data_IF_072772733135
#
_entry.id   IF_072772733135
#
_cell.length_a   1.000
_cell.length_b   1.000
_cell.length_c   1.000
_cell.angle_alpha   90.00
_cell.angle_beta   90.00
_cell.angle_gamma   90.00
#
_symmetry.space_group_name_H-M   'P 1'
#
loop_
_entity.id
_entity.type
_entity.pdbx_description
1 polymer ?
#
# COMPACT_ATOMS: atom_id res chain seq x y z
N UNK A 1 -1.89 5.53 30.19
CA UNK A 1 -2.26 6.72 29.89
C UNK A 1 -3.01 6.54 28.31
N UNK A 2 -4.07 5.41 28.75
CA UNK A 2 -4.92 5.38 26.76
C UNK A 2 -5.91 6.38 26.06
N UNK A 3 -5.94 7.02 27.03
CA UNK A 3 -7.46 7.84 26.32
C UNK A 3 -7.01 8.90 25.82
N UNK A 4 -5.83 9.91 25.50
CA UNK A 4 -5.41 10.85 25.16
C UNK A 4 -4.61 10.58 23.60
N UNK A 5 -4.11 9.43 23.29
CA UNK A 5 -3.56 9.69 21.47
C UNK A 5 -4.71 9.50 20.50
N UNK A 6 -5.87 9.38 20.84
CA UNK A 6 -7.17 9.14 19.75
C UNK A 6 -7.50 10.70 19.71
N UNK A 7 -7.84 11.68 20.73
CA UNK A 7 -7.79 13.01 20.84
C UNK A 7 -6.77 13.36 20.31
N UNK A 8 -5.24 13.68 20.47
CA UNK A 8 -3.89 14.01 20.29
C UNK A 8 -3.88 13.97 18.60
N UNK A 9 -4.37 12.57 18.15
CA UNK A 9 -4.00 12.13 16.78
C UNK A 9 -5.19 12.35 15.58
N UNK A 10 -6.31 12.49 16.11
CA UNK A 10 -7.39 13.42 16.06
C UNK A 10 -7.32 14.75 15.43
N UNK A 11 -6.52 15.54 16.36
CA UNK A 11 -6.82 16.77 16.52
C UNK A 11 -5.89 17.16 15.18
N UNK A 12 -4.44 16.75 15.31
CA UNK A 12 -3.85 16.61 14.13
C UNK A 12 -4.04 16.53 13.27
N UNK A 13 -5.10 14.99 12.64
CA UNK A 13 -5.44 14.88 11.42
C UNK A 13 -6.47 16.25 11.16
N UNK A 14 -7.21 17.06 11.73
CA UNK A 14 -7.96 18.20 11.63
C UNK A 14 -7.41 19.43 11.39
N UNK A 15 -5.73 19.28 11.63
CA UNK A 15 -4.58 20.43 11.36
C UNK A 15 -4.23 20.31 10.00
N UNK A 16 -4.19 19.18 9.45
CA UNK A 16 -3.80 18.93 8.12
C UNK A 16 -4.55 19.75 7.03
N UNK A 17 -5.75 20.27 6.83
CA UNK A 17 -6.63 21.23 5.99
C UNK A 17 -6.51 22.77 6.31
N UNK A 18 -5.39 22.80 7.44
CA UNK A 18 -5.17 24.68 7.70
C UNK A 18 -3.88 24.85 6.67
N UNK A 19 -3.46 26.15 7.45
CA UNK A 19 -2.72 26.47 6.51
C UNK A 19 -1.19 25.70 5.93
N UNK A 20 -0.32 26.22 4.90
CA UNK A 20 0.78 25.54 4.83
C UNK A 20 1.89 25.28 6.05
N UNK A 21 1.81 26.05 6.43
CA UNK A 21 3.25 26.00 7.88
C UNK A 21 1.72 25.11 8.98
N UNK A 22 0.76 24.97 9.50
CA UNK A 22 0.11 24.43 10.49
C UNK A 22 -0.06 22.78 9.60
N UNK A 23 -0.07 22.72 8.63
CA UNK A 23 -0.09 21.54 7.62
C UNK A 23 1.37 20.74 7.99
N UNK A 24 2.49 20.96 7.83
CA UNK A 24 3.50 21.03 8.08
C UNK A 24 4.01 20.22 9.58
N UNK A 25 3.59 21.52 10.23
CA UNK A 25 4.06 21.05 11.70
C UNK A 25 2.54 19.74 12.13
N UNK A 26 1.56 19.62 12.06
CA UNK A 26 0.55 18.54 12.31
C UNK A 26 1.52 17.19 11.90
N UNK A 27 1.79 17.38 10.10
CA UNK A 27 2.41 15.84 9.78
C UNK A 27 3.74 15.42 10.73
N UNK A 28 4.72 16.47 11.11
CA UNK A 28 5.81 16.16 11.85
C UNK A 28 5.30 15.13 12.99
N UNK A 29 4.36 15.74 14.07
CA UNK A 29 3.74 15.59 15.06
C UNK A 29 3.03 14.05 14.62
N UNK A 30 1.78 14.08 13.83
CA UNK A 30 1.56 12.69 13.33
C UNK A 30 2.41 11.68 13.08
N UNK A 31 3.68 11.60 12.44
CA UNK A 31 4.89 10.71 12.47
C UNK A 31 5.66 10.38 13.63
N UNK A 32 5.46 11.53 14.40
CA UNK A 32 5.94 11.65 15.71
C UNK A 32 5.32 10.52 16.72
N UNK A 33 3.60 10.60 16.61
CA UNK A 33 2.63 10.05 17.11
C UNK A 33 2.61 8.27 16.83
N UNK A 34 2.92 8.02 15.20
CA UNK A 34 3.25 6.75 14.46
C UNK A 34 4.12 5.95 15.64
N UNK A 35 5.21 6.58 15.00
CA UNK A 35 6.37 6.12 15.97
C UNK A 35 6.34 5.56 17.26
N UNK A 36 6.03 6.13 18.16
CA UNK A 36 5.97 5.94 18.94
C UNK A 36 4.64 5.57 19.89
N UNK A 37 3.93 4.86 18.75
CA UNK A 37 2.37 4.52 19.37
C UNK A 37 2.69 2.62 20.05
N UNK A 38 1.81 2.16 20.84
CA UNK A 38 2.02 1.35 21.33
C UNK A 38 1.54 0.40 20.93
N UNK A 39 1.75 -0.86 20.16
CA UNK A 39 1.64 -1.82 19.45
C UNK A 39 0.11 -2.39 19.93
N UNK A 40 -0.21 -2.37 20.93
CA UNK A 40 -1.75 -2.55 21.44
C UNK A 40 -2.55 -1.91 21.06
N UNK A 41 -2.58 -0.61 20.64
CA UNK A 41 -3.09 1.00 20.19
C UNK A 41 -3.23 0.83 18.45
N UNK A 42 -2.46 -0.30 18.01
CA UNK A 42 -2.15 0.12 16.25
C UNK A 42 -3.88 0.14 15.63
N UNK A 43 -4.52 -1.07 16.19
CA UNK A 43 -5.90 -1.18 16.00
C UNK A 43 -6.82 0.19 16.36
N UNK A 44 -6.42 0.60 17.26
CA UNK A 44 -7.92 2.00 17.27
C UNK A 44 -6.66 3.09 16.39
N UNK A 45 -5.67 3.18 16.56
CA UNK A 45 -5.01 3.98 15.06
C UNK A 45 -5.60 3.91 13.62
N UNK A 46 -5.37 2.68 13.55
CA UNK A 46 -6.43 2.21 11.82
C UNK A 46 -7.77 2.08 11.85
N UNK A 47 -8.24 2.16 12.87
CA UNK A 47 -9.98 2.57 13.31
C UNK A 47 -10.11 3.92 12.50
N UNK A 48 -9.25 4.92 13.07
CA UNK A 48 -9.58 6.52 13.60
C UNK A 48 -8.76 6.69 11.96
N UNK A 49 -8.45 5.97 11.37
CA UNK A 49 -7.67 6.81 9.84
C UNK A 49 -8.48 6.23 9.38
N UNK A 50 -9.13 4.90 9.53
CA UNK A 50 -10.19 4.51 8.55
C UNK A 50 -11.69 5.30 8.47
N UNK A 51 -12.21 5.68 9.38
CA UNK A 51 -12.69 6.73 10.09
C UNK A 51 -12.50 7.84 9.30
N UNK A 52 -11.13 8.50 8.98
CA UNK A 52 -11.21 9.77 8.77
C UNK A 52 -11.29 10.26 6.86
N UNK A 53 -12.49 9.56 6.39
CA UNK A 53 -13.05 9.13 5.27
C UNK A 53 -13.91 10.29 4.84
N UNK A 54 -13.84 10.94 5.57
CA UNK A 54 -14.68 12.75 4.81
C UNK A 54 -13.75 14.27 5.34
N UNK A 55 -12.43 14.39 5.44
CA UNK A 55 -11.75 15.77 5.70
C UNK A 55 -11.64 15.69 4.54
N UNK A 56 -11.94 17.16 3.37
CA UNK A 56 -11.57 17.68 2.46
C UNK A 56 -11.40 17.03 1.27
N UNK A 57 -12.18 17.35 -0.23
CA UNK A 57 -12.15 17.18 -1.03
C UNK A 57 -10.30 17.90 -1.32
N UNK A 58 -10.05 17.45 -2.37
CA UNK A 58 -8.53 18.40 -3.19
C UNK A 58 -7.25 18.08 -2.50
N UNK A 59 -6.86 17.36 -1.25
CA UNK A 59 -5.56 17.17 -0.76
C UNK A 59 -5.49 15.84 0.12
N UNK A 60 -6.72 15.73 0.97
CA UNK A 60 -6.51 14.85 2.28
C UNK A 60 -6.03 12.95 2.45
N UNK A 61 -6.41 12.46 1.08
CA UNK A 61 -6.23 11.08 0.94
C UNK A 61 -4.76 10.91 1.56
N UNK A 62 -3.99 11.58 0.53
CA UNK A 62 -2.23 11.17 0.71
C UNK A 62 -1.55 11.16 1.50
N UNK A 63 -2.15 11.89 2.94
CA UNK A 63 -1.49 11.92 4.10
C UNK A 63 -1.16 10.87 4.83
N UNK A 64 -2.29 10.19 5.35
CA UNK A 64 -2.80 8.95 5.88
C UNK A 64 -2.09 7.95 5.51
N UNK A 65 -1.99 8.04 3.55
CA UNK A 65 -0.80 6.39 3.13
C UNK A 65 0.10 6.77 3.66
N UNK A 66 1.08 8.06 3.86
CA UNK A 66 2.58 8.22 4.09
C UNK A 66 2.84 7.82 5.18
N UNK A 67 1.85 8.14 6.65
CA UNK A 67 1.76 7.13 7.77
C UNK A 67 2.13 5.90 7.95
N UNK A 68 1.71 4.89 7.22
CA UNK A 68 1.56 3.60 6.78
C UNK A 68 3.75 3.40 6.72
N UNK A 69 3.97 4.08 5.75
CA UNK A 69 5.54 3.77 5.70
C UNK A 69 6.14 4.02 7.13
N UNK A 70 6.00 5.40 7.97
CA UNK A 70 6.52 5.67 9.32
C UNK A 70 6.16 4.35 10.27
N UNK A 71 4.79 3.60 10.18
CA UNK A 71 3.88 2.49 10.76
C UNK A 71 4.86 1.09 10.86
N UNK A 72 5.16 1.24 9.52
CA UNK A 72 5.77 -0.38 9.28
C UNK A 72 7.05 -0.36 9.44
N UNK A 73 8.12 0.82 9.60
CA UNK A 73 9.16 0.83 9.66
C UNK A 73 9.58 1.03 11.26
N UNK A 74 8.51 1.57 12.09
CA UNK A 74 8.53 1.60 13.28
C UNK A 74 7.87 0.21 14.33
N UNK A 75 7.02 -0.32 13.45
CA UNK A 75 6.12 -1.39 14.80
C UNK A 75 6.65 -2.59 13.79
N UNK A 76 6.87 -3.21 12.29
CA UNK A 76 7.44 -4.02 11.90
C UNK A 76 6.64 -4.88 11.64
N UNK A 77 7.18 -6.20 12.41
CA UNK A 77 5.82 -7.55 11.90
C UNK A 77 4.75 -7.45 12.69
N UNK A 78 4.75 -6.54 13.72
CA UNK A 78 3.28 -6.32 14.61
C UNK A 78 2.48 -5.31 13.67
N UNK A 79 2.58 -5.38 12.50
CA UNK A 79 1.84 -4.78 11.26
C UNK A 79 0.97 -5.80 10.67
N UNK A 80 1.46 -7.00 11.34
CA UNK A 80 0.86 -7.71 10.06
C UNK A 80 -0.56 -8.52 9.95
N UNK A 81 -0.77 -8.20 11.36
CA UNK A 81 -2.20 -9.02 11.71
C UNK A 81 -3.27 -7.76 11.22
N UNK A 82 -3.14 -6.45 10.88
CA UNK A 82 -3.48 -5.30 9.99
C UNK A 82 -2.80 -5.08 8.54
N UNK A 83 -2.84 -5.67 8.17
CA UNK A 83 -2.44 -5.41 6.57
C UNK A 83 -3.49 -5.75 5.90
N UNK A 84 -4.63 -6.44 6.06
CA UNK A 84 -6.01 -6.30 5.22
C UNK A 84 -6.11 -4.94 5.92
N UNK A 85 -6.36 -4.58 6.95
CA UNK A 85 -7.43 -3.31 7.36
C UNK A 85 -6.10 -1.99 6.37
N UNK A 86 -5.38 -1.85 6.34
CA UNK A 86 -4.09 -0.93 5.68
C UNK A 86 -4.18 -0.96 4.23
N UNK A 87 -4.36 -2.25 3.46
CA UNK A 87 -4.07 -2.20 2.29
C UNK A 87 -6.06 -1.67 1.96
N UNK A 88 -7.16 -2.35 2.37
CA UNK A 88 -8.50 -1.39 2.03
C UNK A 88 -8.51 -0.05 2.39
N UNK A 89 -7.85 0.84 2.93
CA UNK A 89 -7.59 1.88 2.99
C UNK A 89 -7.15 2.48 1.74
N UNK A 90 -5.69 1.82 2.00
CA UNK A 90 -4.52 2.42 0.46
C UNK A 90 -5.71 1.93 -0.94
N UNK A 91 -6.35 1.14 -1.49
CA UNK A 91 -7.39 0.82 -2.31
C UNK A 91 -7.81 1.65 -2.22
N UNK A 92 -9.14 2.18 -1.13
CA UNK A 92 -10.14 3.07 -1.23
C UNK A 92 -9.53 4.44 -1.44
N UNK A 93 -7.83 4.83 -1.15
CA UNK A 93 -7.14 6.17 -1.37
C UNK A 93 -7.31 6.10 -2.82
N UNK A 94 -6.45 4.91 -3.34
CA UNK A 94 -6.19 5.36 -5.03
C UNK A 94 -7.11 5.21 -5.93
N UNK A 95 -8.43 4.63 -5.33
CA UNK A 95 -10.04 4.96 -6.29
C UNK A 95 -9.83 6.47 -5.92
N UNK A 96 -10.36 6.80 -4.98
CA UNK A 96 -10.40 8.44 -4.32
C UNK A 96 -9.72 9.63 -4.94
N UNK A 97 -8.26 9.40 -5.41
CA UNK A 97 -6.95 10.51 -5.73
C UNK A 97 -6.97 10.90 -6.19
N UNK A 98 -8.18 10.65 -8.19
CA UNK A 98 -8.19 11.54 -9.03
C UNK A 98 -7.10 11.44 -10.12
N UNK A 99 -6.31 9.86 -10.02
CA UNK A 99 -4.51 10.45 -10.66
C UNK A 99 -3.58 10.95 -9.81
N UNK A 100 -3.97 11.47 -8.71
CA UNK A 100 -3.03 12.00 -7.90
C UNK A 100 -1.52 11.19 -7.52
N UNK A 101 -0.40 11.93 -9.07
CA UNK A 101 0.66 11.12 -8.83
C UNK A 101 1.77 10.75 -7.40
N UNK A 102 1.42 11.95 -6.22
CA UNK A 102 1.94 12.01 -4.99
C UNK A 102 1.43 11.14 -4.15
N UNK A 103 0.05 10.62 -3.91
CA UNK A 103 -0.57 10.06 -3.58
C UNK A 103 -0.56 8.58 -3.73
N UNK A 104 -0.10 7.87 -5.70
CA UNK A 104 -0.01 7.02 -6.42
C UNK A 104 1.48 6.61 -5.71
N UNK A 105 2.00 7.08 -5.51
CA UNK A 105 3.97 7.08 -4.91
C UNK A 105 3.64 6.84 -3.25
N UNK A 106 2.96 7.80 -2.91
CA UNK A 106 2.90 7.34 -1.24
C UNK A 106 2.30 5.69 -0.76
N UNK A 107 1.60 5.15 -1.39
CA UNK A 107 0.85 3.79 -1.57
C UNK A 107 1.92 2.97 -2.13
N UNK A 108 2.41 3.47 -2.93
CA UNK A 108 3.65 2.60 -3.50
C UNK A 108 4.61 2.15 -2.03
N UNK A 109 5.00 3.23 -1.60
CA UNK A 109 6.10 3.49 -0.70
C UNK A 109 5.97 2.36 0.61
N UNK A 110 4.18 2.95 0.81
CA UNK A 110 3.67 2.31 2.11
C UNK A 110 3.53 0.84 2.43
N UNK A 111 3.39 0.05 0.71
CA UNK A 111 2.98 -1.39 0.28
C UNK A 111 5.02 -1.90 0.47
N UNK A 112 5.74 -1.31 -0.11
CA UNK A 112 6.86 -2.16 0.03
C UNK A 112 7.56 -1.89 1.13
N UNK A 113 7.25 -0.81 2.30
CA UNK A 113 7.85 -0.68 3.54
C UNK A 113 7.07 -1.80 4.49
N UNK A 114 6.05 -2.16 4.12
CA UNK A 114 4.85 -3.27 4.80
C UNK A 114 5.81 -4.46 4.70
N UNK A 115 5.65 -4.92 3.42
CA UNK A 115 6.29 -5.81 2.97
C UNK A 115 7.89 -6.10 3.44
N UNK A 116 8.47 -4.78 3.35
CA UNK A 116 10.43 -4.85 3.92
C UNK A 116 10.25 -5.46 5.31
N UNK A 117 9.25 -4.48 6.26
CA UNK A 117 9.54 -4.77 7.65
C UNK A 117 8.40 -5.50 8.65
N UNK A 118 7.22 -6.01 7.71
CA UNK A 118 5.62 -6.50 8.16
C UNK A 118 6.31 -8.41 8.52
N UNK A 119 7.40 -8.70 7.18
CA UNK A 119 7.75 -10.15 7.14
C UNK A 119 9.39 -10.25 8.33
N UNK A 120 8.59 -10.98 9.09
CA UNK A 120 9.42 -11.74 9.91
C UNK A 120 10.59 -13.02 9.23
N UNK A 121 11.86 -12.55 9.28
CA UNK A 121 12.43 -13.95 8.46
C UNK A 121 12.95 -15.14 9.41
N UNK A 122 12.52 -14.97 10.54
CA UNK A 122 12.37 -16.33 11.54
C UNK A 122 10.99 -16.70 11.15
N UNK A 123 10.19 -16.33 10.49
CA UNK A 123 8.73 -16.96 11.01
C UNK A 123 8.55 -18.27 9.86
N UNK A 124 7.94 -18.83 9.89
CA UNK A 124 7.27 -19.96 9.35
C UNK A 124 6.82 -19.22 7.60
N UNK A 125 7.74 -19.88 6.51
CA UNK A 125 7.33 -19.77 4.98
C UNK A 125 5.77 -19.44 4.81
N UNK A 126 4.88 -20.34 5.20
CA UNK A 126 3.21 -19.96 4.71
C UNK A 126 2.98 -18.31 5.52
N UNK A 127 3.55 -18.19 6.81
CA UNK A 127 3.17 -16.44 7.18
C UNK A 127 3.75 -15.43 6.41
N UNK A 128 4.94 -15.91 5.83
CA UNK A 128 5.62 -14.93 5.11
C UNK A 128 4.45 -14.93 3.26
N UNK A 129 4.41 -15.76 2.77
CA UNK A 129 3.74 -16.30 1.57
C UNK A 129 2.75 -15.37 1.65
N UNK A 130 1.84 -15.85 2.89
CA UNK A 130 0.21 -14.77 3.59
C UNK A 130 0.60 -13.61 3.81
N UNK A 131 1.21 -12.96 3.96
CA UNK A 131 1.74 -11.33 3.90
C UNK A 131 1.53 -10.75 2.87
N UNK A 132 2.73 -11.57 2.01
CA UNK A 132 2.96 -11.05 0.11
C UNK A 132 1.60 -11.07 -0.38
N UNK A 133 0.69 -12.34 -0.24
CA UNK A 133 -0.84 -12.64 -0.65
C UNK A 133 -1.42 -11.49 -0.24
N UNK A 134 -1.84 -11.19 0.91
CA UNK A 134 -2.54 -9.86 1.48
C UNK A 134 -2.16 -8.60 1.15
N UNK A 135 -0.91 -8.49 0.39
CA UNK A 135 -0.93 -7.33 -0.64
C UNK A 135 -1.00 -6.99 -1.88
N UNK A 136 -0.92 -8.25 -2.32
CA UNK A 136 -1.06 -8.91 -3.75
C UNK A 136 -2.61 -8.94 -4.25
N UNK A 137 -3.19 -9.38 -3.49
CA UNK A 137 -4.29 -9.95 -4.17
C UNK A 137 -5.32 -8.70 -4.09
N UNK A 138 -5.39 -7.64 -3.16
CA UNK A 138 -6.30 -6.79 -3.66
C UNK A 138 -5.89 -5.72 -4.91
N UNK A 139 -4.41 -5.69 -4.81
CA UNK A 139 -3.42 -4.89 -5.78
C UNK A 139 -3.96 -5.53 -7.37
N UNK A 140 -4.16 -6.88 -7.46
CA UNK A 140 -4.68 -7.44 -8.51
C UNK A 140 -5.72 -7.79 -8.77
N UNK A 141 -6.52 -7.47 -7.96
CA UNK A 141 -8.09 -7.50 -8.16
C UNK A 141 -8.74 -6.25 -9.09
N UNK A 142 -7.85 -4.97 -8.61
CA UNK A 142 -7.94 -3.58 -9.28
C UNK A 142 -7.69 -3.29 -10.60
N UNK A 143 -6.31 -4.24 -10.63
CA UNK A 143 -6.30 -4.34 -12.30
C UNK A 143 -7.06 -4.63 -13.17
N UNK A 144 -7.91 -5.64 -12.80
CA UNK A 144 -9.30 -6.52 -13.47
C UNK A 144 -10.33 -5.09 -13.87
N UNK A 145 -10.42 -4.32 -12.77
CA UNK A 145 -11.57 -3.48 -12.52
C UNK A 145 -10.66 -1.82 -13.57
N UNK A 146 -10.14 -2.37 -14.49
CA UNK A 146 -9.01 -1.36 -15.10
C UNK A 146 -9.93 -0.72 -16.12
N UNK A 147 -11.90 -0.74 -16.95
CA UNK A 147 -12.35 -0.49 -17.72
C UNK A 147 -13.08 0.83 -17.05
N UNK A 148 -13.40 0.87 -15.88
CA UNK A 148 -14.30 1.64 -14.94
C UNK A 148 -13.20 2.87 -14.10
N UNK A 149 -11.85 2.19 -13.55
CA UNK A 149 -11.13 3.13 -12.58
C UNK A 149 -9.85 3.47 -13.20
N UNK A 150 -9.44 3.95 -14.58
CA UNK A 150 -7.74 3.89 -15.23
C UNK A 150 -6.99 4.59 -14.12
N UNK A 151 -7.83 5.24 -13.17
CA UNK A 151 -6.42 5.62 -12.02
C UNK A 151 -6.16 4.82 -11.23
N UNK A 152 -7.13 4.26 -10.81
CA UNK A 152 -7.14 2.79 -9.40
C UNK A 152 -5.99 1.53 -9.98
N UNK A 153 -6.15 1.01 -11.25
CA UNK A 153 -5.46 0.63 -12.12
C UNK A 153 -3.98 0.48 -12.35
N UNK A 154 -3.79 2.13 -12.51
CA UNK A 154 -2.50 2.67 -12.65
C UNK A 154 -2.12 3.04 -10.90
N UNK A 155 -2.58 3.37 -10.28
CA UNK A 155 -1.90 3.32 -8.80
C UNK A 155 -1.52 1.90 -8.18
N UNK A 156 -2.80 0.85 -8.57
CA UNK A 156 -2.11 -0.74 -7.95
C UNK A 156 -1.20 -1.41 -8.89
N UNK A 157 -0.63 -0.91 -10.18
CA UNK A 157 0.76 -1.25 -11.06
C UNK A 157 1.66 -0.51 -10.31
N UNK A 158 1.25 0.62 -9.73
CA UNK A 158 2.60 1.08 -9.11
C UNK A 158 3.03 0.88 -7.92
N UNK A 159 2.12 0.47 -6.76
CA UNK A 159 2.22 -0.51 -5.74
C UNK A 159 3.10 -1.66 -6.02
N UNK A 160 2.11 -2.96 -6.95
CA UNK A 160 2.77 -4.09 -7.07
C UNK A 160 4.02 -3.97 -7.75
N UNK A 161 4.92 -2.97 -8.86
CA UNK A 161 5.87 -2.58 -9.05
C UNK A 161 7.01 -2.55 -7.85
N UNK A 162 6.36 -1.64 -6.66
CA UNK A 162 7.69 -1.55 -5.73
C UNK A 162 7.33 -3.00 -4.90
N UNK A 163 5.93 -3.71 -4.75
CA UNK A 163 6.21 -5.09 -3.99
C UNK A 163 6.93 -6.02 -4.59
N UNK A 164 7.30 -6.03 -6.28
CA UNK A 164 8.14 -6.88 -7.03
C UNK A 164 9.41 -6.76 -6.67
N UNK A 165 10.01 -5.04 -6.55
CA UNK A 165 11.12 -4.91 -6.23
C UNK A 165 11.48 -5.09 -4.74
N UNK A 166 11.10 -5.30 -4.19
CA UNK A 166 11.38 -5.71 -2.78
C UNK A 166 12.09 -6.93 -2.56
N UNK A 167 12.81 -7.34 -1.89
CA UNK A 167 14.10 -8.83 -1.67
C UNK A 167 12.85 -9.69 -0.82
N UNK A 168 11.62 -8.44 -0.39
CA UNK A 168 10.33 -9.48 0.08
C UNK A 168 10.02 -10.48 -0.95
N UNK A 169 9.88 -9.71 -2.24
CA UNK A 169 9.28 -10.55 -2.87
C UNK A 169 9.73 -12.17 -3.16
N UNK A 170 10.77 -12.63 -3.31
CA UNK A 170 11.45 -14.21 -3.00
C UNK A 170 10.46 -14.77 -2.28
N UNK A 171 9.45 -14.39 -1.58
CA UNK A 171 8.24 -15.03 -0.65
C UNK A 171 7.12 -15.17 -1.77
N UNK A 172 6.98 -14.36 -2.54
CA UNK A 172 6.08 -15.00 -3.58
C UNK A 172 6.38 -16.48 -4.05
N UNK A 173 4.97 -16.63 -4.39
CA UNK A 173 4.81 -18.68 -4.92
C UNK A 173 4.53 -18.08 -6.15
N UNK A 174 4.27 -19.71 -6.50
CA UNK A 174 4.02 -19.49 -8.56
C UNK A 174 2.30 -18.66 -8.79
N UNK A 175 1.59 -19.15 -7.69
CA UNK A 175 -0.32 -18.88 -8.05
C UNK A 175 0.35 -17.60 -7.45
N UNK A 176 0.35 -16.91 -7.00
CA UNK A 176 0.44 -14.96 -7.03
C UNK A 176 1.28 -14.34 -8.03
N UNK A 177 2.49 -15.33 -8.81
CA UNK A 177 3.15 -14.74 -9.62
C UNK A 177 2.07 -15.31 -10.81
N UNK A 178 0.82 -15.81 -11.02
CA UNK A 178 0.70 -16.50 -11.91
C UNK A 178 -0.81 -15.12 -12.00
N UNK A 179 -1.41 -15.56 -10.73
CA UNK A 179 -2.36 -14.81 -10.73
C UNK A 179 -2.11 -13.02 -11.43
N UNK A 180 -1.30 -12.50 -10.99
CA UNK A 180 -0.50 -11.40 -10.78
C UNK A 180 -0.18 -11.31 -12.72
N UNK A 181 0.35 -12.39 -13.16
CA UNK A 181 0.24 -11.95 -14.82
C UNK A 181 -0.79 -12.04 -15.61
N UNK A 182 -1.73 -12.81 -15.19
CA UNK A 182 -2.72 -13.31 -15.62
C UNK A 182 -4.08 -11.80 -15.69
N UNK A 183 -3.49 -11.13 -14.75
CA UNK A 183 -4.54 -10.15 -14.45
C UNK A 183 -3.81 -8.67 -15.05
N UNK A 184 -2.24 -8.53 -15.23
CA UNK A 184 -1.94 -7.52 -16.24
C UNK A 184 -2.16 -8.03 -17.42
N UNK A 185 -2.45 -9.53 -18.08
CA UNK A 185 -2.49 -9.66 -19.79
C UNK A 185 -4.03 -9.29 -19.63
N UNK A 186 -4.72 -8.96 -18.76
CA UNK A 186 -6.35 -8.12 -19.35
C UNK A 186 -5.84 -6.79 -19.56
N UNK A 187 -5.02 -6.33 -18.44
CA UNK A 187 -4.97 -4.66 -18.02
C UNK A 187 -3.71 -4.32 -18.88
N UNK A 188 -3.46 -5.43 -19.73
CA UNK A 188 -2.41 -4.65 -21.21
C UNK A 188 -2.88 -4.13 -22.17
N UNK A 189 -4.43 -4.42 -22.23
CA UNK A 189 -5.17 -3.81 -23.83
C UNK A 189 -5.12 -2.80 -23.58
N UNK A 190 -5.27 -1.52 -22.72
CA UNK A 190 -4.80 -0.47 -22.00
C UNK A 190 -3.23 0.29 -22.37
N UNK A 191 -2.33 -0.18 -22.53
CA UNK A 191 -1.35 -0.02 -22.44
C UNK A 191 -0.75 1.12 -21.58
N UNK A 192 -0.62 1.41 -20.26
CA UNK A 192 -0.08 2.17 -19.80
C UNK A 192 1.85 1.92 -19.90
N UNK A 193 2.48 2.61 -19.39
CA UNK A 193 4.08 3.07 -18.76
C UNK A 193 4.13 1.97 -17.53
N UNK A 194 3.20 2.36 -16.53
CA UNK A 194 3.01 1.36 -15.49
C UNK A 194 3.29 0.56 -15.68
N UNK A 195 2.07 -0.11 -16.55
CA UNK A 195 1.53 -1.24 -16.92
C UNK A 195 3.25 -2.46 -17.44
N UNK A 196 3.70 -1.67 -18.15
CA UNK A 196 4.81 -1.93 -19.35
C UNK A 196 5.91 -1.88 -18.05
N UNK A 197 6.10 -1.01 -17.11
CA UNK A 197 7.56 -1.23 -15.92
C UNK A 197 6.75 -2.31 -14.62
N UNK A 198 6.07 -3.13 -14.37
CA UNK A 198 5.65 -3.74 -13.66
C UNK A 198 5.95 -4.92 -14.18
N UNK A 199 5.54 -5.00 -15.59
CA UNK A 199 5.59 -6.66 -16.66
C UNK A 199 6.87 -6.57 -16.57
N UNK A 200 8.14 -5.57 -16.81
CA UNK A 200 9.38 -6.03 -16.81
C UNK A 200 10.12 -5.75 -15.08
N UNK A 201 9.34 -5.77 -13.96
CA UNK A 201 10.24 -6.07 -12.92
C UNK A 201 9.37 -7.53 -12.75
N UNK A 202 8.96 -7.84 -12.98
CA UNK A 202 8.07 -9.04 -13.18
C UNK A 202 9.27 -10.03 -14.21
N UNK A 203 9.55 -9.77 -15.37
CA UNK A 203 10.06 -10.79 -16.02
C UNK A 203 11.82 -10.77 -15.31
N UNK A 204 11.98 -9.42 -14.23
CA UNK A 204 13.66 -9.51 -14.10
C UNK A 204 13.36 -10.83 -12.53
N UNK A 205 12.85 -10.17 -11.72
CA UNK A 205 12.00 -11.36 -10.75
C UNK A 205 12.15 -12.78 -10.63
N UNK A 206 11.67 -13.23 -12.07
CA UNK A 206 10.43 -13.99 -12.07
C UNK A 206 10.63 -15.08 -13.38
N UNK A 207 12.23 -15.38 -13.69
CA UNK A 207 12.53 -15.34 -15.23
C UNK A 207 12.07 -16.88 -15.47
N UNK A 208 12.22 -17.63 -14.53
CA UNK A 208 11.60 -18.90 -14.94
C UNK A 208 10.29 -19.27 -15.22
N UNK A 209 9.25 -18.20 -14.75
CA UNK A 209 7.10 -18.21 -14.84
C UNK A 209 7.69 -17.58 -16.02
N UNK A 210 7.64 -16.19 -16.18
CA UNK A 210 7.97 -15.62 -17.32
C UNK A 210 8.02 -16.21 -18.88
N UNK A 211 8.77 -17.29 -19.13
CA UNK A 211 8.90 -18.40 -20.21
C UNK A 211 7.34 -18.55 -20.77
N UNK A 212 6.26 -18.99 -19.27
CA UNK A 212 5.40 -19.23 -19.72
C UNK A 212 4.34 -17.91 -20.53
N UNK A 213 4.58 -17.08 -20.08
CA UNK A 213 3.93 -15.51 -20.41
C UNK A 213 3.93 -15.47 -22.31
N UNK A 214 5.32 -16.25 -22.41
CA UNK A 214 5.45 -15.82 -23.89
C UNK A 214 4.80 -16.55 -25.06
N UNK A 215 3.99 -17.70 -24.89
CA UNK A 215 3.30 -18.53 -25.13
C UNK A 215 1.62 -17.97 -25.04
N UNK A 216 1.41 -16.61 -24.72
CA UNK A 216 0.46 -15.91 -25.03
C UNK A 216 0.55 -14.82 -25.79
N UNK A 217 1.48 -14.09 -26.08
CA UNK A 217 1.93 -13.03 -26.90
C UNK A 217 2.26 -13.45 -28.48
#
# INVERSE_FOLDING_TARGET
>A
MGRNLGSAFRQELANLDKDPYTNKTAMSNLRTIVKDLNPKALHVFLTQVSETKKIGSDSGGGYTVSLFEGLARSHGVKIAPHVETIMQVIITTLSSCEGSVSVQQACSKAVAAIARYGIDPATVEDKKKNLIHSLCKPLSDSLLDSQHEQHLALGASLCLKSLVDCDSWRFAFSEIVNTLCQSLAVALEAASESHMALVIALAKRNAFIVKAMRGFL
#
